data_IF_742973189494
#
_entry.id   IF_742973189494
#
_cell.length_a   1.000
_cell.length_b   1.000
_cell.length_c   1.000
_cell.angle_alpha   90.00
_cell.angle_beta   90.00
_cell.angle_gamma   90.00
#
_symmetry.space_group_name_H-M   'P 1'
#
loop_
_entity.id
_entity.type
_entity.pdbx_description
1 polymer ?
#
# COMPACT_ATOMS: atom_id res chain seq x y z
N UNK A 1 -8.39 13.36 12.28
CA UNK A 1 -8.49 13.79 11.12
C UNK A 1 -7.33 14.94 10.70
N UNK A 2 -6.47 14.90 9.68
CA UNK A 2 -5.18 15.60 8.97
C UNK A 2 -5.93 17.05 9.28
N UNK A 3 -5.51 18.15 9.76
CA UNK A 3 -5.65 19.60 9.22
C UNK A 3 -5.37 19.70 7.68
N UNK A 4 -6.51 20.89 7.48
CA UNK A 4 -6.50 21.10 6.41
C UNK A 4 -5.48 21.35 5.42
N UNK A 5 -4.48 21.75 6.44
CA UNK A 5 -3.13 22.89 6.51
C UNK A 5 -2.40 21.66 5.47
N UNK A 6 -1.91 20.56 6.20
CA UNK A 6 -1.22 19.03 5.90
C UNK A 6 -1.37 18.79 4.10
N UNK A 7 -2.53 18.88 3.55
CA UNK A 7 -2.65 18.53 2.30
C UNK A 7 -2.55 19.58 1.76
N UNK A 8 -2.65 20.89 1.71
CA UNK A 8 -1.55 21.77 1.32
C UNK A 8 -0.23 21.93 1.31
N UNK A 9 0.67 21.20 1.80
CA UNK A 9 1.84 20.82 2.18
C UNK A 9 2.71 20.08 1.27
N UNK A 10 3.71 20.23 0.58
CA UNK A 10 4.42 18.95 -0.53
C UNK A 10 4.93 18.02 0.76
N UNK A 11 5.10 16.59 0.02
CA UNK A 11 5.51 15.83 0.86
C UNK A 11 6.86 15.84 1.41
N UNK A 12 7.35 14.84 2.27
CA UNK A 12 8.52 14.82 2.99
C UNK A 12 9.06 13.35 3.34
N UNK A 13 10.12 12.97 3.11
CA UNK A 13 10.13 11.54 3.28
C UNK A 13 10.84 11.09 4.64
N UNK A 14 10.70 10.53 5.60
CA UNK A 14 11.43 10.22 6.27
C UNK A 14 11.96 8.62 6.74
N UNK A 15 12.99 8.30 6.92
CA UNK A 15 13.68 6.99 6.37
C UNK A 15 14.21 5.98 7.14
N UNK A 16 14.16 6.63 8.76
CA UNK A 16 14.42 6.11 9.96
C UNK A 16 13.32 5.34 10.56
N UNK A 17 12.62 4.68 10.20
CA UNK A 17 11.87 3.73 10.40
C UNK A 17 11.70 2.86 9.01
N UNK A 18 13.02 2.65 8.21
CA UNK A 18 12.90 1.49 7.32
C UNK A 18 13.21 0.36 7.87
N UNK A 19 12.02 -0.66 7.35
CA UNK A 19 12.18 -2.55 7.61
C UNK A 19 13.06 -2.53 6.70
N UNK A 20 14.59 -2.55 6.57
CA UNK A 20 16.07 -3.31 5.63
C UNK A 20 15.62 -5.00 5.42
N UNK A 21 14.89 -5.22 6.78
CA UNK A 21 14.30 -6.88 6.48
C UNK A 21 13.48 -7.46 6.35
N UNK A 22 12.59 -8.42 5.62
CA UNK A 22 11.55 -9.35 5.86
C UNK A 22 11.17 -8.98 4.49
N UNK A 23 10.01 -10.00 4.25
CA UNK A 23 9.43 -9.88 2.70
C UNK A 23 9.13 -8.64 2.75
N UNK A 24 9.09 -7.82 2.77
CA UNK A 24 8.89 -6.05 2.54
C UNK A 24 10.19 -5.12 2.28
N UNK A 25 11.13 -5.63 3.03
CA UNK A 25 12.44 -4.82 3.36
C UNK A 25 13.22 -4.54 1.93
N UNK A 26 14.29 -3.32 2.63
CA UNK A 26 14.62 -2.94 1.21
C UNK A 26 16.37 -3.83 0.96
N UNK A 27 16.54 -4.72 2.02
CA UNK A 27 18.05 -4.96 1.41
C UNK A 27 18.27 -6.09 0.03
N UNK A 28 17.21 -6.15 -0.28
CA UNK A 28 17.15 -7.04 -1.67
C UNK A 28 17.29 -6.15 -2.93
N UNK A 29 16.66 -4.80 -2.65
CA UNK A 29 16.83 -3.57 -4.21
C UNK A 29 17.92 -3.41 -4.46
N UNK A 30 18.13 -3.53 -6.13
CA UNK A 30 19.18 -3.38 -6.78
C UNK A 30 19.16 -1.97 -6.92
N UNK A 31 20.45 -1.51 -7.59
CA UNK A 31 21.06 -0.20 -7.34
C UNK A 31 20.33 1.17 -8.37
N UNK A 32 19.52 0.62 -9.21
CA UNK A 32 18.63 0.34 -10.59
C UNK A 32 17.32 1.25 -9.94
N UNK A 33 16.23 0.00 -9.38
CA UNK A 33 15.27 0.30 -8.65
C UNK A 33 15.36 1.46 -7.49
N UNK A 34 16.54 1.40 -6.88
CA UNK A 34 16.82 2.32 -5.45
C UNK A 34 16.25 3.90 -6.66
N UNK A 35 17.11 3.97 -7.79
CA UNK A 35 17.52 5.48 -8.63
C UNK A 35 15.94 5.46 -9.01
N UNK A 36 15.31 4.31 -9.72
CA UNK A 36 13.54 4.59 -9.58
C UNK A 36 12.84 5.11 -8.33
N UNK A 37 12.85 4.75 -7.38
CA UNK A 37 12.14 4.83 -6.53
C UNK A 37 12.54 6.45 -6.41
N UNK A 38 13.64 6.76 -5.70
CA UNK A 38 14.01 8.24 -5.43
C UNK A 38 13.49 9.02 -6.73
N UNK A 39 13.73 9.27 -8.06
CA UNK A 39 13.36 9.87 -9.02
C UNK A 39 12.05 10.31 -8.51
N UNK A 40 11.07 8.90 -8.15
CA UNK A 40 9.67 9.25 -8.70
C UNK A 40 9.08 10.07 -7.05
N UNK A 41 10.07 9.92 -5.63
CA UNK A 41 9.92 10.36 -4.45
C UNK A 41 10.12 12.15 -4.91
N UNK A 42 11.20 12.28 -5.56
CA UNK A 42 11.39 13.87 -5.94
C UNK A 42 10.65 14.33 -6.18
N UNK A 43 10.20 13.62 -7.63
CA UNK A 43 8.63 13.67 -8.54
C UNK A 43 7.51 14.36 -7.51
N UNK A 44 7.04 13.74 -6.96
CA UNK A 44 6.41 13.78 -5.98
C UNK A 44 6.16 15.33 -4.84
N UNK A 45 7.32 15.40 -4.70
CA UNK A 45 7.92 16.25 -3.52
C UNK A 45 7.92 17.71 -4.40
N UNK A 46 7.14 18.05 -5.88
CA UNK A 46 7.00 18.96 -6.78
C UNK A 46 5.38 19.53 -6.31
N UNK A 47 4.64 18.67 -5.59
CA UNK A 47 3.43 18.46 -5.69
C UNK A 47 2.87 18.38 -4.12
N UNK A 48 1.69 18.99 -3.87
CA UNK A 48 1.21 19.50 -2.77
C UNK A 48 0.32 17.59 -2.50
N UNK A 49 0.33 17.03 -1.02
CA UNK A 49 -0.47 16.09 -0.79
C UNK A 49 -2.47 16.29 -1.60
N UNK A 50 -3.03 17.40 -1.36
CA UNK A 50 -4.31 17.61 -1.75
C UNK A 50 -3.76 17.02 -3.36
N UNK A 51 -3.04 17.04 -4.26
CA UNK A 51 -2.60 16.71 -5.46
C UNK A 51 -2.59 15.44 -5.80
N UNK A 52 -1.43 15.05 -4.85
CA UNK A 52 -1.00 13.65 -5.23
C UNK A 52 -1.97 12.57 -4.41
N UNK A 53 -3.26 13.15 -3.37
CA UNK A 53 -4.32 12.15 -3.22
C UNK A 53 -5.14 12.30 -4.10
N UNK A 54 -5.89 13.25 -4.88
CA UNK A 54 -6.38 13.25 -6.22
C UNK A 54 -5.91 12.31 -7.25
N UNK A 55 -4.95 11.74 -7.72
CA UNK A 55 -4.44 10.82 -8.26
C UNK A 55 -5.13 9.10 -8.37
N UNK A 56 -5.63 8.92 -7.16
CA UNK A 56 -6.24 8.00 -6.67
C UNK A 56 -5.66 6.57 -6.98
N UNK A 57 -4.10 7.20 -6.66
CA UNK A 57 -3.30 5.80 -6.59
C UNK A 57 -2.50 5.81 -5.12
N UNK A 58 -3.27 6.00 -4.25
CA UNK A 58 -3.26 6.24 -2.49
C UNK A 58 -4.26 5.81 -1.64
N UNK A 59 -3.96 5.29 -0.53
CA UNK A 59 -5.33 4.72 0.43
C UNK A 59 -4.32 4.78 1.55
N UNK A 60 -5.35 5.10 2.65
CA UNK A 60 -5.26 4.80 3.97
C UNK A 60 -6.28 3.89 4.22
N UNK A 61 -5.47 3.17 5.04
CA UNK A 61 -5.79 1.64 5.65
C UNK A 61 -5.76 1.11 7.43
N UNK A 62 -6.66 1.36 8.07
CA UNK A 62 -7.04 0.48 9.32
C UNK A 62 -6.35 -0.74 9.36
N UNK A 63 -5.06 -1.45 10.41
CA UNK A 63 -4.14 -2.03 10.35
C UNK A 63 -5.15 -3.00 11.09
N UNK A 64 -6.07 -3.15 11.50
CA UNK A 64 -6.70 -4.42 12.42
C UNK A 64 -7.94 -4.95 11.27
N UNK A 65 -7.76 -4.18 9.92
CA UNK A 65 -8.97 -5.02 9.18
C UNK A 65 -7.82 -5.24 7.66
N UNK A 66 -6.50 -5.53 8.33
CA UNK A 66 -5.24 -6.15 7.36
C UNK A 66 -5.45 -7.15 6.98
N UNK A 67 -5.90 -7.72 5.27
CA UNK A 67 -5.98 -9.35 4.94
C UNK A 67 -4.90 -10.41 4.90
N UNK A 68 -3.84 -9.32 5.28
CA UNK A 68 -2.54 -10.25 5.44
C UNK A 68 -2.26 -10.25 6.97
N UNK A 69 -2.09 -10.98 7.64
CA UNK A 69 -1.85 -11.73 8.81
C UNK A 69 0.09 -11.02 9.59
N UNK A 70 0.34 -11.06 8.41
CA UNK A 70 1.94 -11.56 8.62
C UNK A 70 2.53 -9.10 9.09
N UNK A 71 1.26 -8.77 8.41
CA UNK A 71 1.37 -7.20 8.14
C UNK A 71 1.21 -6.67 9.72
N UNK A 72 0.40 -7.23 10.48
CA UNK A 72 0.47 -6.71 12.13
C UNK A 72 1.85 -7.31 13.02
N UNK A 73 2.19 -8.99 12.84
CA UNK A 73 3.38 -9.03 13.44
C UNK A 73 4.59 -8.52 13.26
N UNK A 74 4.22 -7.98 11.44
CA UNK A 74 5.67 -7.23 11.08
C UNK A 74 6.09 -6.03 11.87
N UNK A 75 4.67 -5.58 12.15
CA UNK A 75 4.95 -4.42 12.58
C UNK A 75 5.29 -4.21 14.38
N UNK A 76 4.81 -5.11 14.97
CA UNK A 76 5.57 -5.66 16.36
C UNK A 76 6.48 -5.85 16.58
N UNK A 77 7.37 -6.90 15.39
CA UNK A 77 8.74 -7.11 15.26
C UNK A 77 9.84 -5.77 14.93
N UNK A 78 9.28 -4.96 14.30
CA UNK A 78 10.10 -4.01 14.02
C UNK A 78 9.34 -2.19 15.28
N UNK A 79 8.83 -2.46 15.96
CA UNK A 79 8.48 -1.74 16.87
C UNK A 79 7.46 -0.51 16.48
N UNK A 80 6.55 -0.87 15.62
CA UNK A 80 5.46 -0.12 15.11
C UNK A 80 3.99 -0.55 15.27
N UNK A 81 3.71 -1.12 16.33
CA UNK A 81 2.31 -1.84 17.02
C UNK A 81 1.49 -0.91 17.74
N UNK A 82 1.80 0.47 17.71
CA UNK A 82 1.25 1.45 18.40
C UNK A 82 0.47 2.41 17.12
N UNK A 83 0.28 1.80 15.69
CA UNK A 83 -0.26 2.85 15.04
C UNK A 83 -1.35 2.41 14.45
N UNK A 84 -2.65 2.57 14.00
CA UNK A 84 -4.09 2.65 13.72
C UNK A 84 -3.90 2.58 12.20
N UNK A 85 -3.32 3.24 11.70
CA UNK A 85 -3.25 3.28 10.46
C UNK A 85 -2.13 3.05 9.29
N UNK A 86 -2.25 2.56 7.97
CA UNK A 86 -0.68 2.47 7.27
C UNK A 86 -1.22 2.88 6.15
N UNK A 87 -0.25 4.05 5.34
CA UNK A 87 -0.40 4.70 3.91
C UNK A 87 -0.22 4.08 3.05
N UNK A 88 -0.82 3.69 1.70
CA UNK A 88 -0.32 3.04 0.47
C UNK A 88 0.13 4.10 -0.31
N UNK A 89 1.49 4.22 -1.22
CA UNK A 89 1.35 4.90 -2.25
C UNK A 89 2.08 4.02 -3.07
N UNK A 90 0.92 3.72 -4.47
CA UNK A 90 1.47 3.14 -5.73
C UNK A 90 2.58 4.30 -6.55
N UNK A 91 3.64 3.22 -6.97
CA UNK A 91 4.89 3.68 -7.94
C UNK A 91 4.77 3.50 -8.97
N UNK A 92 4.50 2.18 -9.15
CA UNK A 92 4.16 1.99 -11.09
C UNK A 92 2.99 0.43 -10.77
N UNK A 93 2.61 -0.31 -11.37
CA UNK A 93 2.66 -1.85 -11.77
C UNK A 93 1.42 -2.24 -10.35
N UNK A 94 2.25 -2.88 -9.47
CA UNK A 94 1.44 -3.79 -8.05
C UNK A 94 2.42 -3.21 -7.18
N UNK A 95 3.90 -2.43 -7.39
CA UNK A 95 4.90 -1.78 -6.48
C UNK A 95 4.01 -0.66 -5.87
N UNK A 96 4.18 -0.90 -4.44
CA UNK A 96 3.59 -0.01 -3.47
C UNK A 96 4.74 0.58 -2.64
N UNK A 97 4.58 1.55 -1.85
CA UNK A 97 5.78 2.46 -0.62
C UNK A 97 4.49 2.44 0.38
N UNK A 98 5.11 1.86 1.36
CA UNK A 98 3.63 1.59 2.65
C UNK A 98 4.59 2.35 3.96
N UNK A 99 4.10 2.81 4.29
CA UNK A 99 4.38 3.63 5.47
C UNK A 99 3.33 4.77 6.18
N UNK A 100 3.71 5.30 7.63
CA UNK A 100 3.25 5.75 8.72
C UNK A 100 2.96 7.46 8.07
N UNK A 101 1.97 8.31 7.64
CA UNK A 101 1.45 9.28 7.15
C UNK A 101 1.90 10.53 8.44
N UNK A 102 2.19 11.24 8.88
CA UNK A 102 2.24 12.15 10.08
C UNK A 102 2.13 12.97 9.48
N UNK A 103 0.99 14.12 9.36
CA UNK A 103 0.88 15.93 9.00
C UNK A 103 1.05 15.71 6.85
N UNK A 104 2.80 15.90 7.30
CA UNK A 104 3.24 15.66 5.36
C UNK A 104 4.20 15.12 5.17
N UNK A 105 4.58 14.63 6.16
CA UNK A 105 5.83 13.47 6.33
C UNK A 105 5.29 12.08 6.37
N UNK A 106 5.86 11.47 5.17
CA UNK A 106 5.77 10.32 5.16
C UNK A 106 6.91 9.48 5.37
N UNK A 107 6.34 8.84 6.93
CA UNK A 107 7.59 7.96 7.35
C UNK A 107 7.76 6.52 7.10
N UNK A 108 8.90 6.01 6.10
CA UNK A 108 9.00 4.63 4.96
C UNK A 108 9.23 3.36 5.81
N UNK A 109 8.13 2.82 5.61
CA UNK A 109 8.59 1.57 6.41
C UNK A 109 9.23 0.53 5.20
N UNK A 110 7.98 -0.07 3.98
CA UNK A 110 7.79 -1.55 3.54
C UNK A 110 8.03 -0.70 1.99
N UNK A 111 8.61 -1.18 1.30
CA UNK A 111 8.41 -1.51 -0.29
C UNK A 111 8.26 -2.89 -0.97
N UNK A 112 6.63 -2.92 -1.04
CA UNK A 112 6.27 -3.94 -1.24
C UNK A 112 5.93 -4.44 -2.65
N UNK A 113 6.75 -4.80 -3.55
CA UNK A 113 7.00 -5.01 -5.15
C UNK A 113 5.54 -6.09 -5.87
N UNK A 114 4.93 -6.63 -4.80
CA UNK A 114 4.09 -7.79 -5.27
C UNK A 114 2.71 -7.26 -4.54
N UNK A 115 2.15 -6.34 -4.26
CA UNK A 115 0.81 -6.11 -3.70
C UNK A 115 0.61 -7.16 -2.37
N UNK A 116 1.71 -7.61 -1.62
CA UNK A 116 1.46 -8.33 -0.28
C UNK A 116 0.88 -8.18 0.68
N UNK A 117 1.70 -7.05 1.02
CA UNK A 117 1.10 -6.31 2.59
C UNK A 117 -0.49 -6.10 2.15
N UNK A 118 -1.14 -5.59 1.26
CA UNK A 118 -2.85 -5.38 1.14
C UNK A 118 -3.29 -6.37 -0.30
N UNK A 119 -3.32 -7.22 -0.23
CA UNK A 119 -3.77 -8.15 -1.45
C UNK A 119 -4.83 -8.03 -1.66
N UNK A 120 -4.99 -7.49 -2.84
CA UNK A 120 -6.82 -7.45 -3.47
C UNK A 120 -7.59 -8.83 -3.58
N UNK A 121 -8.79 -9.02 -2.41
CA UNK A 121 -9.23 -10.35 -3.39
C UNK A 121 -9.87 -10.60 -4.77
N UNK A 122 -9.14 -11.51 -4.84
CA UNK A 122 -9.21 -12.37 -6.28
C UNK A 122 -10.92 -12.54 -7.19
N UNK A 123 -11.08 -11.47 -7.48
CA UNK A 123 -12.42 -12.09 -8.19
C UNK A 123 -11.89 -13.21 -9.33
N UNK A 124 -12.28 -13.99 -9.16
CA UNK A 124 -12.38 -15.21 -9.78
C UNK A 124 -13.83 -14.95 -10.95
N UNK A 125 -13.21 -14.06 -12.36
CA UNK A 125 -14.67 -13.89 -13.50
C UNK A 125 -13.82 -14.95 -14.01
N UNK A 126 -14.11 -16.09 -14.47
CA UNK A 126 -14.43 -17.07 -15.45
C UNK A 126 -15.44 -16.41 -16.12
N UNK A 127 -15.46 -16.59 -17.21
CA UNK A 127 -16.44 -16.23 -18.52
C UNK A 127 -16.58 -17.93 -19.06
N UNK A 128 -17.95 -18.58 -18.72
CA UNK A 128 -18.64 -19.91 -19.66
C UNK A 128 -19.37 -19.43 -20.42
N UNK A 129 -19.21 -19.53 -21.70
CA UNK A 129 -20.66 -19.16 -22.48
C UNK A 129 -21.54 -17.69 -22.00
N UNK A 130 -20.63 -16.89 -21.66
CA UNK A 130 -21.27 -15.13 -22.13
C UNK A 130 -22.48 -15.05 -21.12
N UNK A 131 -22.35 -15.86 -19.55
CA UNK A 131 -22.92 -15.26 -18.68
C UNK A 131 -21.79 -15.32 -16.96
N UNK A 132 -21.97 -14.37 -16.34
CA UNK A 132 -21.35 -14.74 -15.51
C UNK A 132 -21.85 -15.04 -14.22
N UNK A 133 -21.24 -16.47 -13.58
CA UNK A 133 -21.35 -17.01 -12.62
C UNK A 133 -20.45 -16.47 -11.31
N UNK A 134 -21.20 -16.48 -10.39
CA UNK A 134 -20.88 -15.93 -8.92
C UNK A 134 -20.66 -16.83 -8.26
N UNK A 135 -20.07 -17.32 -7.95
CA UNK A 135 -19.83 -18.48 -6.35
C UNK A 135 -19.36 -18.06 -5.47
N UNK A 136 -19.94 -18.13 -4.29
CA UNK A 136 -19.36 -18.06 -2.96
C UNK A 136 -18.50 -19.38 -2.53
N UNK A 137 -17.93 -19.79 -1.83
CA UNK A 137 -16.92 -20.73 -1.16
C UNK A 137 -17.63 -22.08 -1.27
N UNK A 138 -17.76 -22.43 -2.28
CA UNK A 138 -17.08 -23.99 -2.45
C UNK A 138 -18.38 -25.11 -2.91
N UNK A 139 -19.44 -24.56 -2.61
CA UNK A 139 -20.78 -24.92 -3.19
C UNK A 139 -21.62 -24.33 -4.02
N UNK A 140 -21.67 -25.52 -5.47
CA UNK A 140 -22.49 -25.58 -6.50
C UNK A 140 -23.70 -25.25 -5.70
N UNK A 141 -25.02 -23.89 -6.46
CA UNK A 141 -26.04 -24.47 -6.28
C UNK A 141 -26.52 -23.67 -7.98
N UNK A 142 -27.23 -24.59 -8.74
CA UNK A 142 -27.86 -23.93 -9.85
C UNK A 142 -28.99 -23.60 -9.21
N UNK A 143 -28.73 -21.81 -10.29
CA UNK A 143 -30.42 -21.13 -10.30
C UNK A 143 -30.97 -21.79 -11.48
N UNK A 144 -31.99 -22.70 -11.52
CA UNK A 144 -32.71 -22.81 -12.52
C UNK A 144 -33.97 -21.17 -12.78
N UNK A 145 -33.80 -21.21 -14.00
CA UNK A 145 -34.52 -19.97 -14.37
C UNK A 145 -36.13 -19.76 -13.50
#
# INVERSE_FOLDING_TARGET
MPSLDSDLKKPAWQFNEIDWDGLWGWHKLEANKWQEILTKLGHFETRTWADIKSDGNNHIVDIQNSPNPEVLKRLAEIHQDDIDELFSRRLSGKERLWGILDNHILKILWWDMNHEVWPSKKKHTYTLNGHNLRFFDGLKFECKQ
#
